data_IF_719972614463
#
_entry.id   IF_719972614463
#
_cell.length_a   1.000
_cell.length_b   1.000
_cell.length_c   1.000
_cell.angle_alpha   90.00
_cell.angle_beta   90.00
_cell.angle_gamma   90.00
#
_symmetry.space_group_name_H-M   'P 1'
#
loop_
_entity.id
_entity.type
_entity.pdbx_description
1 polymer ?
#
# COMPACT_ATOMS: atom_id res chain seq x y z
N UNK A 1 -18.17 26.61 -4.69
CA UNK A 1 -18.75 26.71 -3.46
C UNK A 1 -19.05 25.18 -3.14
N UNK A 2 -18.29 24.28 -1.59
CA UNK A 2 -18.94 23.04 -1.32
C UNK A 2 -19.90 23.06 -1.21
N UNK A 3 -20.97 21.82 -1.77
CA UNK A 3 -22.26 22.26 -1.50
C UNK A 3 -22.93 21.59 0.44
N UNK A 4 -23.39 21.75 0.68
CA UNK A 4 -24.24 21.41 2.05
C UNK A 4 -24.09 20.07 2.16
N UNK A 5 -24.54 19.40 1.45
CA UNK A 5 -24.36 18.01 1.83
C UNK A 5 -22.74 17.66 1.36
N UNK A 6 -21.99 18.11 0.89
CA UNK A 6 -20.72 17.78 1.18
C UNK A 6 -19.94 18.55 2.68
N UNK A 7 -20.29 19.56 2.97
CA UNK A 7 -19.58 19.32 4.41
C UNK A 7 -20.51 18.55 5.30
N UNK A 8 -21.50 17.86 5.31
CA UNK A 8 -22.18 17.35 5.93
C UNK A 8 -21.68 16.51 5.80
N UNK A 9 -21.16 15.50 4.78
CA UNK A 9 -20.44 14.22 4.38
C UNK A 9 -19.24 14.13 4.97
N UNK A 10 -18.72 15.72 4.68
CA UNK A 10 -16.97 15.74 5.60
C UNK A 10 -16.95 15.65 6.88
N UNK A 11 -17.77 16.34 7.29
CA UNK A 11 -17.99 16.18 8.56
C UNK A 11 -18.28 14.79 9.47
N UNK A 12 -19.55 14.12 8.65
CA UNK A 12 -19.54 12.42 9.10
C UNK A 12 -18.41 11.53 8.80
N UNK A 13 -17.68 11.85 7.67
CA UNK A 13 -16.05 10.90 7.61
C UNK A 13 -15.47 11.23 8.71
N UNK A 14 -14.97 12.63 9.14
CA UNK A 14 -14.17 13.26 10.04
C UNK A 14 -14.34 12.92 11.49
N UNK A 15 -15.58 12.48 11.82
CA UNK A 15 -16.25 12.00 13.15
C UNK A 15 -15.83 10.54 13.21
N UNK A 16 -16.28 9.44 11.97
CA UNK A 16 -15.81 8.34 11.78
C UNK A 16 -14.66 7.89 11.80
N UNK A 17 -13.21 8.98 11.02
CA UNK A 17 -12.24 8.78 11.45
C UNK A 17 -11.89 9.17 13.11
N UNK A 18 -12.04 9.76 13.76
CA UNK A 18 -11.75 10.51 14.82
C UNK A 18 -12.16 8.90 15.88
N UNK A 19 -13.34 8.61 15.59
CA UNK A 19 -14.16 7.83 16.72
C UNK A 19 -13.11 6.37 16.13
N UNK A 20 -12.78 5.72 15.31
CA UNK A 20 -12.19 5.16 14.69
C UNK A 20 -10.62 4.92 15.15
N UNK A 21 -9.82 6.07 15.24
CA UNK A 21 -8.42 6.47 15.52
C UNK A 21 -8.13 6.27 16.75
N UNK A 22 -9.26 7.55 17.47
CA UNK A 22 -9.42 7.83 19.40
C UNK A 22 -10.21 6.38 19.95
N UNK A 23 -11.49 6.51 19.46
CA UNK A 23 -12.27 5.32 20.10
C UNK A 23 -11.74 3.76 20.17
N UNK A 24 -11.26 3.37 18.72
CA UNK A 24 -10.83 2.26 18.78
C UNK A 24 -9.24 1.89 18.58
N UNK A 25 -8.64 2.52 17.28
CA UNK A 25 -7.56 2.09 17.39
C UNK A 25 -6.41 2.47 18.39
N UNK A 26 -6.49 3.45 18.81
CA UNK A 26 -5.27 3.76 19.68
C UNK A 26 -5.38 3.17 21.29
N UNK A 27 -6.31 3.43 21.55
CA UNK A 27 -6.78 2.38 22.73
C UNK A 27 -6.33 1.19 22.56
N UNK A 28 -6.67 0.27 22.08
CA UNK A 28 -6.17 -1.01 21.41
C UNK A 28 -4.96 -1.53 21.31
N UNK A 29 -4.34 -0.17 20.65
CA UNK A 29 -2.94 -0.43 20.25
C UNK A 29 -1.86 0.29 21.60
N UNK A 30 -2.44 0.79 22.57
CA UNK A 30 -2.06 1.17 23.81
C UNK A 30 -2.27 0.11 24.60
N UNK A 31 -3.59 -0.31 24.70
CA UNK A 31 -3.52 -1.43 25.84
C UNK A 31 -2.57 -2.89 25.12
N UNK A 32 -2.77 -2.91 24.09
CA UNK A 32 -2.28 -4.11 23.77
C UNK A 32 -0.56 -3.89 23.42
N UNK A 33 0.34 -2.75 23.87
CA UNK A 33 1.73 -1.80 23.67
C UNK A 33 2.58 -2.82 24.96
N UNK A 34 1.91 -3.48 26.15
CA UNK A 34 2.84 -4.21 27.19
C UNK A 34 3.17 -5.27 26.57
N UNK A 35 2.34 -6.11 25.80
CA UNK A 35 2.24 -7.41 25.34
C UNK A 35 3.28 -7.39 24.14
N UNK A 36 3.98 -6.98 23.82
CA UNK A 36 5.43 -6.58 23.07
C UNK A 36 4.54 -7.14 21.61
N UNK A 37 5.89 -8.08 21.21
CA UNK A 37 5.49 -8.44 19.47
C UNK A 37 4.72 -9.98 19.45
N UNK A 38 3.91 -10.50 20.45
CA UNK A 38 3.11 -11.48 20.70
C UNK A 38 1.73 -10.72 20.42
N UNK A 39 1.66 -9.81 20.31
CA UNK A 39 0.22 -9.09 19.83
C UNK A 39 -0.06 -8.20 18.62
N UNK A 40 1.49 -8.22 17.86
CA UNK A 40 1.77 -7.72 16.65
C UNK A 40 0.86 -8.16 15.71
N UNK A 41 0.96 -9.23 15.31
CA UNK A 41 -0.25 -9.75 14.44
C UNK A 41 -1.86 -9.31 14.62
N UNK A 42 -2.17 -9.07 16.04
CA UNK A 42 -3.99 -8.87 16.33
C UNK A 42 -3.21 -7.21 15.86
N UNK A 43 -2.85 -6.34 16.69
CA UNK A 43 -2.33 -5.03 15.86
C UNK A 43 -3.48 -4.53 14.66
N UNK A 44 -1.77 -5.61 13.28
CA UNK A 44 -2.47 -5.37 12.57
C UNK A 44 -4.01 -5.84 12.00
N UNK A 45 -4.28 -7.26 12.29
CA UNK A 45 -5.82 -7.45 12.17
C UNK A 45 -6.65 -6.29 12.73
N UNK A 46 -6.66 -5.61 13.29
CA UNK A 46 -7.47 -4.59 13.93
C UNK A 46 -7.66 -3.67 13.27
N UNK A 47 -6.53 -3.00 12.80
CA UNK A 47 -6.01 -2.06 12.00
C UNK A 47 -6.62 -2.55 10.44
N UNK A 48 -6.14 -3.64 10.04
CA UNK A 48 -6.98 -4.50 8.82
C UNK A 48 -8.62 -4.25 8.45
N UNK A 49 -9.30 -4.33 9.85
CA UNK A 49 -10.39 -4.90 9.85
C UNK A 49 -11.46 -3.33 9.84
N UNK A 50 -10.15 -2.29 10.93
CA UNK A 50 -10.93 -1.03 10.65
C UNK A 50 -11.05 -0.01 9.50
N UNK A 51 -9.74 -0.46 8.24
CA UNK A 51 -9.61 0.40 7.30
C UNK A 51 -10.46 -0.46 6.08
N UNK A 52 -10.78 -1.99 6.24
CA UNK A 52 -11.75 -2.21 5.38
C UNK A 52 -13.31 -2.17 5.55
N UNK A 53 -13.29 -2.08 6.88
CA UNK A 53 -14.72 -1.57 7.72
C UNK A 53 -14.81 0.07 6.63
N UNK A 54 -13.80 0.86 7.22
CA UNK A 54 -13.98 2.30 6.84
C UNK A 54 -14.08 2.64 4.91
N UNK A 55 -13.43 1.87 4.53
CA UNK A 55 -13.40 1.73 2.99
C UNK A 55 -14.72 1.79 2.10
N UNK A 56 -15.52 0.21 2.95
CA UNK A 56 -16.24 0.00 2.59
C UNK A 56 -17.96 0.37 2.34
N UNK A 57 -17.38 1.96 3.48
CA UNK A 57 -19.15 2.02 4.69
C UNK A 57 -18.14 3.56 4.10
N UNK A 58 -17.86 3.95 2.86
CA UNK A 58 -17.41 5.41 3.03
C UNK A 58 -18.39 6.46 2.66
N UNK A 59 -19.48 7.38 3.27
CA UNK A 59 -20.59 8.12 2.48
C UNK A 59 -20.13 8.66 1.74
N UNK A 60 -21.28 8.33 0.37
CA UNK A 60 -21.23 8.84 -0.82
C UNK A 60 -20.11 8.60 -2.02
N UNK A 61 -19.36 6.75 -1.83
CA UNK A 61 -18.55 6.36 -2.05
C UNK A 61 -18.94 4.76 -2.84
N UNK A 62 -18.58 4.92 -3.63
CA UNK A 62 -19.09 3.24 -4.19
C UNK A 62 -17.53 2.36 -4.50
N UNK A 63 -17.25 1.86 -3.51
CA UNK A 63 -15.77 1.05 -3.88
C UNK A 63 -15.77 -0.23 -4.59
N UNK A 64 -15.12 -0.43 -5.83
CA UNK A 64 -14.97 -1.48 -6.64
C UNK A 64 -13.12 -2.24 -6.32
N UNK A 65 -13.38 -3.46 -6.45
CA UNK A 65 -12.34 -4.29 -6.46
C UNK A 65 -12.28 -4.99 -7.78
N UNK A 66 -10.89 -4.92 -8.09
CA UNK A 66 -10.66 -5.76 -9.85
C UNK A 66 -8.95 -6.78 -9.63
N UNK A 67 -9.17 -7.31 -10.42
CA UNK A 67 -8.00 -8.54 -9.68
C UNK A 67 -7.49 -8.80 -8.40
N UNK A 68 -8.79 -8.83 -7.58
CA UNK A 68 -8.50 -9.65 -6.17
C UNK A 68 -7.78 -11.26 -5.97
N UNK A 69 -8.78 -12.06 -7.43
CA UNK A 69 -8.39 -13.30 -6.95
C UNK A 69 -7.33 -13.78 -8.07
N UNK A 70 -6.31 -13.00 -9.00
CA UNK A 70 -5.40 -12.94 -9.44
C UNK A 70 -4.10 -12.67 -8.64
N UNK A 71 -4.25 -12.05 -7.72
CA UNK A 71 -3.35 -11.78 -7.37
C UNK A 71 -2.50 -12.46 -6.43
N UNK A 72 -0.96 -12.40 -6.23
CA UNK A 72 -0.43 -13.47 -5.33
C UNK A 72 0.16 -12.52 -4.29
N UNK A 73 -0.73 -11.16 -4.12
CA UNK A 73 0.01 -10.22 -2.72
C UNK A 73 -0.75 -10.80 -1.36
N UNK A 74 -0.72 -12.42 -1.25
CA UNK A 74 -1.10 -12.59 -0.07
C UNK A 74 0.44 -13.08 0.42
N UNK A 75 1.78 -13.31 -0.83
CA UNK A 75 3.13 -13.72 -0.44
C UNK A 75 3.51 -12.26 0.24
N UNK A 76 4.94 -12.07 0.58
CA UNK A 76 5.79 -11.19 0.82
C UNK A 76 5.95 -10.62 -0.54
N UNK A 77 5.63 -9.44 -0.68
CA UNK A 77 5.93 -8.75 -2.17
C UNK A 77 5.97 -6.80 -1.54
N UNK A 78 6.62 -6.18 -2.55
CA UNK A 78 6.77 -4.96 -2.81
C UNK A 78 5.46 -4.61 -3.58
N UNK A 79 4.40 -4.17 -2.83
CA UNK A 79 3.41 -2.91 -3.43
C UNK A 79 3.37 -2.17 -3.68
N UNK A 80 3.22 -1.76 -5.07
CA UNK A 80 3.93 -0.26 -5.36
C UNK A 80 2.40 0.30 -6.44
N UNK A 81 1.66 1.46 -5.77
CA UNK A 81 0.64 2.00 -5.92
C UNK A 81 1.08 3.35 -6.40
N UNK A 82 -0.01 4.05 -6.63
CA UNK A 82 -0.35 5.24 -7.32
C UNK A 82 -0.16 6.17 -6.10
N UNK A 83 -0.45 7.85 -5.94
CA UNK A 83 -0.36 8.53 -4.51
C UNK A 83 -1.05 10.13 -5.16
N UNK A 84 -2.29 10.08 -5.00
CA UNK A 84 -2.93 10.52 -5.29
C UNK A 84 -4.17 11.46 -3.73
N UNK A 85 -4.37 10.71 -2.93
CA UNK A 85 -4.73 11.13 -2.04
C UNK A 85 -5.06 10.23 -0.71
N UNK A 86 -5.21 11.08 0.68
CA UNK A 86 -5.12 10.63 1.60
C UNK A 86 -5.92 9.17 1.70
N UNK A 87 -7.20 8.84 0.89
CA UNK A 87 -7.87 7.60 0.88
C UNK A 87 -7.23 6.54 0.28
N UNK A 88 -5.81 6.52 -0.30
CA UNK A 88 -5.09 5.95 -1.38
C UNK A 88 -4.68 4.56 0.14
N UNK A 89 -3.97 5.08 1.28
CA UNK A 89 -3.56 4.34 2.37
C UNK A 89 -4.77 3.62 2.81
N UNK A 90 -6.04 3.95 3.35
CA UNK A 90 -6.98 3.06 3.62
C UNK A 90 -7.55 2.40 2.34
N UNK A 91 -7.63 2.33 0.79
CA UNK A 91 -7.92 1.58 0.06
C UNK A 91 -6.33 0.50 0.29
N UNK A 92 -5.37 0.47 0.57
CA UNK A 92 -4.07 -0.33 0.25
C UNK A 92 -4.26 -0.93 1.36
N UNK A 93 -4.41 -0.67 2.68
CA UNK A 93 -4.76 -1.02 4.38
C UNK A 93 -5.53 -1.84 4.33
N UNK A 94 -6.38 -2.36 3.48
CA UNK A 94 -7.75 -2.82 3.68
C UNK A 94 -7.74 -4.11 2.75
N UNK A 95 -6.55 -4.34 1.78
CA UNK A 95 -6.25 -5.84 1.29
C UNK A 95 -5.78 -6.63 1.84
N UNK A 96 -4.99 -6.38 3.05
CA UNK A 96 -4.22 -7.71 3.65
C UNK A 96 -3.81 -7.13 5.55
N UNK A 97 -4.23 -7.66 6.42
CA UNK A 97 -3.70 -7.43 8.05
C UNK A 97 -2.17 -7.85 7.52
N UNK A 98 -1.50 -8.84 6.72
CA UNK A 98 0.21 -8.01 6.96
C UNK A 98 0.69 -7.12 5.20
N UNK A 99 0.14 -5.90 5.83
CA UNK A 99 0.85 -4.66 5.07
C UNK A 99 1.64 -4.14 5.67
N UNK A 100 2.48 -3.07 5.76
CA UNK A 100 3.25 -2.44 6.53
C UNK A 100 3.50 -0.85 5.13
N UNK A 101 4.09 0.25 5.32
CA UNK A 101 3.78 1.22 4.58
C UNK A 101 4.91 2.01 4.81
N UNK A 102 5.78 2.15 3.91
CA UNK A 102 6.61 3.08 3.92
C UNK A 102 6.01 4.58 4.31
N UNK A 103 6.36 5.64 4.94
CA UNK A 103 5.83 6.19 5.25
C UNK A 103 6.83 8.14 5.35
N UNK A 104 6.72 9.17 5.07
CA UNK A 104 6.92 10.36 5.30
C UNK A 104 7.73 10.93 7.25
N UNK A 105 8.76 10.91 7.46
CA UNK A 105 9.28 11.16 8.48
C UNK A 105 8.29 12.25 9.30
N UNK A 106 7.50 13.31 8.98
CA UNK A 106 6.53 14.29 9.59
C UNK A 106 5.33 13.56 9.90
N UNK A 107 4.95 12.15 9.55
CA UNK A 107 3.61 11.56 9.99
C UNK A 107 4.67 10.69 10.94
N UNK A 108 5.62 10.06 10.87
CA UNK A 108 6.31 9.07 11.57
C UNK A 108 6.65 9.91 12.93
N UNK A 109 6.74 11.05 12.72
CA UNK A 109 7.68 12.01 14.45
C UNK A 109 5.46 12.82 14.73
N UNK A 110 4.97 12.09 14.07
CA UNK A 110 3.59 13.23 14.66
C UNK A 110 3.01 12.43 15.86
N UNK A 111 2.90 13.25 17.30
CA UNK A 111 2.64 12.75 18.31
C UNK A 111 1.61 11.41 18.48
N UNK A 112 0.68 11.87 17.76
CA UNK A 112 -0.42 10.89 17.87
C UNK A 112 -0.81 9.68 16.80
N UNK A 113 -0.32 10.46 15.17
CA UNK A 113 -0.70 9.63 14.28
C UNK A 113 0.66 8.07 14.55
N UNK A 114 2.00 9.12 14.92
CA UNK A 114 2.99 8.75 14.75
C UNK A 114 3.52 7.29 15.66
N UNK A 115 2.81 7.75 16.51
CA UNK A 115 2.47 6.57 18.23
C UNK A 115 1.63 5.42 17.53
N UNK A 116 0.70 5.59 16.58
CA UNK A 116 0.23 4.14 16.00
C UNK A 116 1.13 3.73 14.83
N UNK A 117 1.24 4.33 13.97
CA UNK A 117 2.54 4.11 13.02
C UNK A 117 3.63 2.96 13.12
N UNK A 118 3.90 3.57 14.65
CA UNK A 118 5.53 3.35 14.68
C UNK A 118 4.74 1.95 15.55
N UNK A 119 3.96 1.68 15.87
CA UNK A 119 3.44 -0.06 16.57
C UNK A 119 2.73 -0.29 15.45
N UNK A 120 2.77 -0.27 14.21
CA UNK A 120 2.12 -1.03 13.26
C UNK A 120 3.37 -1.80 12.36
N UNK A 121 4.60 -1.31 12.45
CA UNK A 121 5.64 -1.82 12.11
C UNK A 121 5.81 -0.49 10.42
N UNK A 122 5.23 0.62 10.10
CA UNK A 122 5.41 1.16 9.17
C UNK A 122 6.82 1.72 9.44
N UNK A 123 7.29 2.22 8.34
CA UNK A 123 8.49 2.71 7.81
C UNK A 123 8.76 4.06 7.50
N UNK A 124 9.55 4.65 8.09
CA UNK A 124 10.15 5.80 7.99
C UNK A 124 10.95 5.84 6.46
N UNK A 125 10.80 6.83 5.23
CA UNK A 125 11.32 6.95 4.08
C UNK A 125 13.23 7.20 4.05
N UNK A 126 12.93 7.75 5.65
CA UNK A 126 14.62 8.93 5.76
C UNK A 126 15.42 7.97 6.47
N UNK A 127 14.76 6.55 6.88
CA UNK A 127 16.02 5.53 7.27
C UNK A 127 17.14 5.55 6.70
N UNK A 128 17.13 5.80 5.62
CA UNK A 128 18.50 4.91 4.62
C UNK A 128 18.05 3.88 4.16
N UNK A 129 18.74 3.70 2.69
CA UNK A 129 18.37 2.21 1.93
C UNK A 129 19.11 0.87 2.77
N UNK A 130 19.67 0.57 3.35
CA UNK A 130 20.33 -0.48 3.94
C UNK A 130 19.61 -0.45 5.12
N UNK A 131 18.95 0.41 5.93
CA UNK A 131 18.37 0.45 6.79
C UNK A 131 17.14 -0.46 6.56
N UNK A 132 16.49 0.22 5.19
CA UNK A 132 15.38 -0.40 4.84
C UNK A 132 15.08 -1.69 4.24
N UNK A 133 16.27 -1.67 3.55
CA UNK A 133 16.49 -3.63 3.13
C UNK A 133 16.57 -3.96 3.80
N UNK A 134 17.24 -4.10 5.43
CA UNK A 134 17.41 -4.94 6.51
C UNK A 134 15.92 -4.90 7.49
N UNK A 135 15.00 -3.90 7.23
CA UNK A 135 14.20 -3.99 7.96
C UNK A 135 13.06 -4.63 7.43
N UNK A 136 12.92 -4.22 5.71
CA UNK A 136 11.47 -5.10 5.00
C UNK A 136 12.17 -6.85 4.75
N UNK A 137 13.45 -6.82 5.24
CA UNK A 137 13.24 -8.57 4.79
C UNK A 137 12.97 -9.18 6.26
N UNK A 138 13.51 -7.87 7.04
CA UNK A 138 12.66 -8.97 8.57
C UNK A 138 11.60 -9.19 8.48
N UNK A 139 10.82 -8.54 8.04
CA UNK A 139 8.97 -7.84 7.91
C UNK A 139 8.91 -9.19 7.00
N UNK A 140 9.18 -9.57 5.91
CA UNK A 140 9.46 -10.52 4.61
C UNK A 140 9.31 -11.78 4.96
N UNK A 141 9.87 -11.81 6.13
CA UNK A 141 10.48 -13.62 7.08
C UNK A 141 9.25 -13.57 7.87
N UNK A 142 8.85 -12.92 8.63
CA UNK A 142 7.34 -12.71 9.19
C UNK A 142 6.40 -13.08 8.32
N UNK A 143 6.22 -13.01 7.21
CA UNK A 143 5.26 -12.98 6.37
C UNK A 143 4.22 -11.32 5.90
N UNK A 144 5.36 -10.65 5.80
CA UNK A 144 4.76 -9.07 6.22
C UNK A 144 4.96 -8.71 4.29
N UNK A 145 4.23 -8.09 4.05
CA UNK A 145 4.63 -7.27 2.34
C UNK A 145 4.31 -5.53 2.69
N UNK A 146 5.45 -5.01 2.11
CA UNK A 146 5.94 -3.57 1.99
C UNK A 146 4.95 -2.79 1.42
N UNK A 147 4.12 -1.97 1.52
CA UNK A 147 3.36 -0.82 0.33
C UNK A 147 4.35 0.51 0.15
N UNK A 148 4.62 0.92 -1.06
CA UNK A 148 5.41 1.34 -1.20
C UNK A 148 5.14 2.47 -2.29
N UNK A 149 4.78 4.35 -2.17
CA UNK A 149 4.14 4.64 -3.40
C UNK A 149 5.59 5.63 -3.93
N UNK A 150 5.95 5.38 -5.19
CA UNK A 150 7.00 5.26 -5.68
C UNK A 150 7.58 6.90 -6.45
N UNK A 151 6.22 7.74 -6.15
CA UNK A 151 6.19 8.65 -6.38
C UNK A 151 7.08 9.90 -5.30
N UNK A 152 6.86 8.97 -4.18
CA UNK A 152 7.87 9.88 -2.79
C UNK A 152 6.20 11.08 -1.76
N UNK A 153 5.55 11.75 -2.98
CA UNK A 153 4.40 12.60 -2.33
C UNK A 153 3.25 11.90 -3.42
N UNK A 154 2.10 12.51 -2.51
CA UNK A 154 0.45 12.93 -3.28
C UNK A 154 1.16 13.96 -4.66
N UNK A 155 0.15 13.64 -5.75
CA UNK A 155 0.36 14.19 -6.87
C UNK A 155 -1.47 15.59 -6.59
N UNK A 156 -0.77 16.48 -7.00
CA UNK A 156 -1.79 18.23 -6.76
C UNK A 156 -2.86 18.35 -7.89
N UNK A 157 -1.93 17.33 -9.24
CA UNK A 157 -3.33 17.64 -10.26
C UNK A 157 -3.98 16.06 -10.64
N UNK A 158 -3.50 15.29 -9.98
CA UNK A 158 -4.32 13.93 -10.49
C UNK A 158 -3.49 13.45 -11.59
N UNK A 159 -1.93 14.27 -11.97
CA UNK A 159 -1.23 13.05 -12.99
C UNK A 159 -0.47 12.31 -11.69
N UNK A 160 0.05 11.17 -12.56
CA UNK A 160 1.24 10.11 -12.36
C UNK A 160 2.24 10.87 -12.09
N UNK A 161 2.75 10.91 -10.99
CA UNK A 161 4.31 11.78 -11.05
C UNK A 161 5.48 10.83 -11.76
N UNK A 162 6.89 11.21 -11.44
CA UNK A 162 8.15 10.28 -11.62
C UNK A 162 8.29 9.16 -10.56
N UNK A 163 8.26 7.95 -10.88
CA UNK A 163 9.03 7.13 -10.10
C UNK A 163 10.43 6.40 -10.02
N UNK A 164 10.19 6.95 -8.35
CA UNK A 164 12.25 6.86 -7.80
C UNK A 164 11.99 5.47 -7.87
N UNK A 165 13.42 5.01 -7.93
CA UNK A 165 13.83 4.03 -7.99
C UNK A 165 13.68 2.86 -6.45
N UNK A 166 13.98 3.44 -5.85
CA UNK A 166 13.72 2.74 -4.09
C UNK A 166 12.86 1.55 -4.40
N UNK A 167 11.67 1.38 -4.58
CA UNK A 167 11.11 0.24 -4.38
C UNK A 167 11.39 -1.02 -5.22
N UNK A 168 11.77 -0.26 -6.50
CA UNK A 168 12.62 -1.25 -7.83
C UNK A 168 14.07 -2.13 -7.20
N UNK A 169 14.37 -1.25 -6.59
CA UNK A 169 16.22 -1.76 -6.14
C UNK A 169 15.66 -2.05 -4.49
N UNK A 170 14.74 -2.56 -3.99
CA UNK A 170 14.56 -3.18 -2.91
C UNK A 170 14.03 -4.13 -3.05
N UNK A 171 12.91 -4.62 -4.01
CA UNK A 171 12.67 -5.73 -4.52
C UNK A 171 13.88 -6.38 -4.65
N UNK A 172 14.66 -6.01 -5.89
CA UNK A 172 16.05 -6.68 -6.39
C UNK A 172 16.76 -7.19 -5.00
N UNK A 173 16.89 -6.41 -4.61
CA UNK A 173 17.81 -6.92 -3.53
C UNK A 173 17.10 -7.82 -2.57
N UNK A 174 16.24 -7.60 -2.12
CA UNK A 174 15.38 -8.93 -1.28
C UNK A 174 14.35 -9.98 -2.10
N UNK A 175 14.86 -9.75 -3.81
CA UNK A 175 14.13 -11.02 -4.36
C UNK A 175 12.53 -11.43 -4.41
N UNK A 176 12.55 -9.73 -3.67
CA UNK A 176 10.52 -10.11 -3.66
C UNK A 176 9.86 -9.61 -5.21
N UNK A 177 8.81 -10.48 -5.12
CA UNK A 177 7.91 -9.98 -6.60
C UNK A 177 7.30 -8.48 -6.29
N UNK A 178 7.07 -7.57 -7.21
CA UNK A 178 6.49 -6.48 -7.10
C UNK A 178 4.90 -6.86 -7.60
N UNK A 179 4.07 -6.27 -6.98
CA UNK A 179 2.63 -5.98 -7.30
C UNK A 179 2.03 -4.81 -7.61
N UNK A 180 1.74 -4.44 -9.08
CA UNK A 180 1.39 -3.26 -9.02
C UNK A 180 -0.44 -3.19 -8.60
N UNK A 181 -0.34 -2.04 -7.90
CA UNK A 181 -1.93 -1.74 -7.50
C UNK A 181 -2.35 -0.35 -7.69
N UNK A 182 -3.69 -0.14 -9.02
CA UNK A 182 -3.58 1.03 -9.32
C UNK A 182 -5.03 1.66 -8.53
N UNK A 183 -4.91 2.94 -8.20
CA UNK A 183 -5.95 3.35 -7.72
C UNK A 183 -6.47 4.19 -8.30
N UNK A 184 -8.20 4.30 -8.39
CA UNK A 184 -8.88 5.17 -9.29
C UNK A 184 -9.62 5.73 -8.71
N UNK A 185 -9.98 7.35 -8.88
CA UNK A 185 -11.11 8.16 -8.39
C UNK A 185 -10.64 8.50 -7.01
N UNK A 186 -9.42 8.59 -6.10
CA UNK A 186 -9.11 8.93 -4.69
C UNK A 186 -9.22 9.84 -4.56
N UNK A 187 -8.29 10.83 -6.30
CA UNK A 187 -7.94 11.89 -6.29
C UNK A 187 -9.08 13.04 -6.36
N UNK A 188 -10.32 12.47 -7.33
CA UNK A 188 -12.00 13.03 -7.03
C UNK A 188 -12.54 13.20 -6.12
N UNK A 189 -12.27 12.17 -5.29
CA UNK A 189 -12.95 11.77 -3.80
C UNK A 189 -12.49 13.43 -2.64
N UNK A 190 -11.28 12.78 -2.91
CA UNK A 190 -10.51 13.86 -1.64
C UNK A 190 -8.48 14.25 -2.00
N UNK A 191 -9.23 14.89 -2.85
CA UNK A 191 -7.86 15.43 -3.63
C UNK A 191 -6.63 16.03 -2.52
N UNK A 192 -5.55 16.26 -2.54
CA UNK A 192 -4.33 16.65 -2.35
C UNK A 192 -4.72 18.57 -1.64
N UNK A 193 -4.77 18.36 -0.79
CA UNK A 193 -5.20 19.95 -0.30
C UNK A 193 -6.49 19.83 -0.19
N UNK A 194 -7.55 19.32 -0.25
CA UNK A 194 -9.03 19.52 0.13
C UNK A 194 -9.50 19.27 1.55
N UNK A 195 -10.22 20.55 1.66
CA UNK A 195 -10.98 19.98 3.08
C UNK A 195 -12.18 19.38 3.10
N UNK A 196 -12.96 18.78 2.07
CA UNK A 196 -14.26 18.31 1.46
C UNK A 196 -14.08 17.13 0.73
N UNK A 197 -14.47 16.27 1.30
CA UNK A 197 -14.97 14.97 0.45
C UNK A 197 -16.24 15.33 -0.57
N UNK A 198 -16.00 14.79 -1.72
CA UNK A 198 -17.10 14.02 -2.51
C UNK A 198 -17.63 13.10 -2.57
N UNK A 199 -18.57 13.21 -3.19
CA UNK A 199 -19.26 11.50 -4.14
C UNK A 199 -18.64 11.00 -5.02
N UNK A 200 -18.28 9.57 -4.96
CA UNK A 200 -17.29 9.52 -6.16
C UNK A 200 -17.39 8.05 -5.80
N UNK A 201 -16.99 7.16 -7.18
CA UNK A 201 -16.33 6.13 -7.11
C UNK A 201 -14.78 5.72 -7.21
N UNK A 202 -14.22 4.87 -5.83
CA UNK A 202 -13.09 4.34 -5.80
C UNK A 202 -12.99 3.00 -6.71
N UNK A 203 -12.46 2.82 -7.48
CA UNK A 203 -11.81 1.28 -7.72
C UNK A 203 -10.34 0.90 -7.53
N UNK A 204 -9.71 -0.04 -7.03
CA UNK A 204 -8.92 -0.64 -6.43
C UNK A 204 -8.43 -1.75 -7.81
N UNK A 205 -7.50 -1.62 -8.68
CA UNK A 205 -6.94 -2.43 -9.41
C UNK A 205 -5.80 -3.37 -9.15
N UNK A 206 -5.99 -4.52 -8.64
CA UNK A 206 -4.65 -5.38 -8.37
C UNK A 206 -4.19 -6.31 -9.70
N UNK A 207 -3.42 -5.63 -10.13
CA UNK A 207 -2.48 -6.48 -10.87
C UNK A 207 -1.42 -7.64 -10.75
N UNK A 208 -1.31 -8.56 -11.26
CA UNK A 208 -0.39 -9.95 -11.19
C UNK A 208 0.76 -9.47 -11.12
N UNK A 209 1.81 -10.26 -9.77
CA UNK A 209 3.02 -9.84 -9.48
C UNK A 209 3.54 -9.76 -10.53
N UNK A 210 4.74 -9.27 -11.05
CA UNK A 210 5.70 -9.43 -11.52
C UNK A 210 7.25 -9.78 -10.81
N UNK A 211 7.88 -11.17 -10.91
CA UNK A 211 9.20 -10.89 -10.76
C UNK A 211 10.13 -9.94 -10.29
N UNK A 212 10.37 -10.29 -9.22
CA UNK A 212 11.78 -9.21 -8.67
C UNK A 212 12.55 -8.69 -9.90
N UNK A 213 12.81 -7.62 -10.52
CA UNK A 213 14.22 -7.38 -11.45
C UNK A 213 15.44 -7.65 -10.67
N UNK A 214 16.09 -8.11 -11.92
CA UNK A 214 17.57 -8.73 -11.48
C UNK A 214 18.32 -7.57 -10.61
N UNK A 215 19.50 -7.74 -9.75
CA UNK A 215 20.05 -6.83 -8.90
C UNK A 215 20.87 -6.24 -9.81
N UNK A 216 20.31 -5.15 -10.49
CA UNK A 216 21.87 -4.50 -11.62
C UNK A 216 20.91 -2.90 -11.96
N UNK A 217 21.04 -2.20 -11.91
CA UNK A 217 21.01 -1.05 -12.28
C UNK A 217 19.96 -0.79 -13.61
N UNK A 218 20.00 -1.41 -14.52
CA UNK A 218 19.60 -1.92 -15.96
C UNK A 218 18.53 -2.22 -15.65
N UNK A 219 18.24 -3.29 -15.38
CA UNK A 219 16.78 -4.29 -15.21
C UNK A 219 16.28 -3.37 -14.23
N UNK A 220 16.73 -2.52 -12.65
CA UNK A 220 15.60 -1.96 -12.11
C UNK A 220 15.53 -0.64 -12.83
N UNK A 221 16.21 -0.22 -13.50
CA UNK A 221 15.80 1.35 -14.84
C UNK A 221 14.55 1.08 -15.13
N UNK A 222 14.26 -0.28 -15.99
CA UNK A 222 13.78 -0.85 -17.09
C UNK A 222 12.14 -1.45 -16.37
N UNK A 223 12.43 -2.03 -15.58
CA UNK A 223 11.22 -2.32 -14.48
C UNK A 223 10.14 -1.38 -13.91
N UNK A 224 11.08 -0.35 -13.47
CA UNK A 224 11.06 1.11 -12.98
C UNK A 224 9.65 1.82 -14.52
N UNK A 225 10.28 1.38 -15.58
CA UNK A 225 9.97 2.18 -16.61
C UNK A 225 8.84 1.50 -16.97
N UNK A 226 8.97 0.18 -17.45
CA UNK A 226 7.76 -0.27 -17.43
C UNK A 226 6.35 -0.54 -16.47
N UNK A 227 7.00 -0.52 -15.71
CA UNK A 227 5.89 -0.20 -14.34
C UNK A 227 5.07 1.11 -14.49
N UNK A 228 5.60 1.97 -14.56
CA UNK A 228 5.26 3.57 -14.69
C UNK A 228 4.72 3.82 -15.85
N UNK A 229 4.64 2.99 -16.96
CA UNK A 229 4.02 3.11 -18.74
C UNK A 229 2.74 2.00 -18.18
N UNK A 230 2.58 0.75 -17.44
CA UNK A 230 1.23 0.11 -17.00
C UNK A 230 0.39 1.32 -16.42
N UNK A 231 1.09 1.51 -14.61
CA UNK A 231 0.29 3.36 -14.19
C UNK A 231 -0.67 4.04 -15.27
N UNK A 232 0.63 4.57 -15.89
CA UNK A 232 0.07 5.77 -17.53
C UNK A 232 -1.35 4.92 -18.10
N UNK A 233 -1.03 4.21 -18.66
CA UNK A 233 -1.48 3.32 -19.20
C UNK A 233 -3.45 3.31 -18.59
N UNK A 234 -2.93 2.41 -17.23
CA UNK A 234 -4.85 2.11 -16.31
C UNK A 234 -4.90 3.51 -16.04
N UNK A 235 -4.50 5.43 -15.85
CA UNK A 235 -4.80 5.82 -15.72
C UNK A 235 -5.43 6.61 -16.59
N UNK A 236 -5.38 6.24 -17.73
CA UNK A 236 -5.59 7.22 -19.22
C UNK A 236 -4.67 7.94 -19.32
N UNK A 237 -3.82 8.28 -18.86
CA UNK A 237 -2.54 9.45 -18.89
C UNK A 237 -1.35 9.07 -20.18
N UNK A 238 -1.47 8.12 -20.86
CA UNK A 238 -0.74 7.97 -21.46
C UNK A 238 -1.11 8.53 -23.00
N UNK A 239 -0.27 9.78 -23.23
CA UNK A 239 -0.28 10.17 -24.45
C UNK A 239 -0.13 9.81 -26.29
N UNK A 240 -0.81 9.23 -26.76
CA UNK A 240 -0.53 9.37 -27.91
C UNK A 240 0.32 8.22 -28.38
N UNK A 241 -0.35 7.24 -29.27
CA UNK A 241 0.46 6.35 -30.06
C UNK A 241 1.09 5.29 -29.11
N UNK A 242 1.27 4.26 -28.79
CA UNK A 242 1.94 3.47 -28.22
C UNK A 242 0.96 2.35 -27.40
N UNK A 243 0.21 1.90 -28.04
CA UNK A 243 -0.70 0.49 -26.85
C UNK A 243 0.98 -0.49 -26.82
N UNK A 244 1.22 -0.45 -25.60
CA UNK A 244 2.22 -1.59 -25.41
C UNK A 244 1.31 -2.29 -24.91
N UNK A 245 1.16 -3.72 -25.71
CA UNK A 245 0.38 -4.93 -25.39
C UNK A 245 1.17 -5.74 -24.65
N UNK A 246 0.94 -5.36 -23.73
CA UNK A 246 1.18 -6.12 -22.44
C UNK A 246 0.59 -8.08 -22.71
N UNK A 247 1.34 -8.63 -23.70
CA UNK A 247 0.62 -9.89 -24.15
C UNK A 247 0.73 -10.77 -22.89
N UNK A 248 -0.81 -11.26 -22.36
CA UNK A 248 -0.36 -12.39 -20.48
C UNK A 248 0.52 -13.51 -21.02
N UNK A 249 1.22 -13.56 -22.64
CA UNK A 249 2.69 -14.63 -22.69
C UNK A 249 3.81 -14.48 -22.38
N UNK A 250 4.09 -13.53 -21.57
CA UNK A 250 5.75 -13.89 -20.80
C UNK A 250 5.41 -13.81 -19.51
N UNK A 251 4.33 -13.87 -18.56
CA UNK A 251 3.77 -14.37 -17.22
C UNK A 251 3.72 -16.17 -16.95
N UNK A 252 3.26 -16.57 -17.94
CA UNK A 252 3.21 -18.08 -18.08
C UNK A 252 4.48 -19.00 -18.12
N UNK A 253 5.36 -19.14 -16.56
CA UNK A 253 6.44 -19.69 -16.71
C UNK A 253 6.84 -19.72 -15.65
N UNK A 254 6.65 -18.58 -14.37
CA UNK A 254 6.81 -18.32 -13.19
C UNK A 254 6.53 -19.35 -12.91
N UNK A 255 7.42 -20.80 -12.11
CA UNK A 255 7.30 -21.28 -10.99
C UNK A 255 8.13 -20.42 -9.75
N UNK A 256 7.16 -20.44 -8.43
CA UNK A 256 8.24 -19.24 -7.38
C UNK A 256 8.97 -20.58 -6.97
N UNK A 257 10.34 -20.27 -6.29
CA UNK A 257 10.85 -21.09 -5.77
C UNK A 257 10.41 -21.50 -4.41
N UNK A 258 10.26 -22.54 -3.96
CA UNK A 258 9.65 -23.34 -2.53
C UNK A 258 10.06 -23.06 -1.66
N UNK A 259 9.43 -22.12 -1.04
CA UNK A 259 9.78 -21.95 0.41
C UNK A 259 10.06 -22.77 1.48
N UNK A 260 11.12 -23.58 1.74
CA UNK A 260 11.48 -24.48 2.49
C UNK A 260 10.85 -23.56 3.93
N UNK A 261 10.06 -24.76 4.30
CA UNK A 261 9.56 -24.22 5.78
C UNK A 261 10.46 -25.33 6.94
N UNK A 262 11.66 -24.84 7.06
CA UNK A 262 12.05 -25.66 8.01
C UNK A 262 10.69 -25.44 9.74
N UNK A 263 10.11 -26.98 9.30
CA UNK A 263 9.87 -27.53 10.29
C UNK A 263 10.47 -28.09 11.24
N UNK A 264 10.97 -27.66 12.11
CA UNK A 264 12.15 -28.28 13.02
C UNK A 264 10.75 -28.90 14.22
N UNK A 265 10.50 -30.16 13.65
CA UNK A 265 10.17 -31.61 14.33
C UNK A 265 11.46 -31.46 15.33
N UNK A 266 11.22 -31.44 16.85
CA UNK A 266 11.52 -31.53 17.73
C UNK A 266 10.84 -33.00 18.11
N UNK A 267 11.89 -34.02 18.05
CA UNK A 267 11.50 -35.79 18.52
C UNK A 267 11.99 -36.04 19.96
N UNK A 268 11.45 -35.23 21.17
CA UNK A 268 11.69 -36.25 22.01
C UNK A 268 11.57 -37.77 22.14
N UNK A 269 12.63 -38.06 22.07
CA UNK A 269 13.05 -39.53 22.94
C UNK A 269 13.69 -39.39 24.25
#
# INVERSE_FOLDING_TARGET
MPNISDSFRTLAIALLFLIGLFGWLLPMTLLLAPFGKHTEGMRHRLMWRACRFGARHLPGTKLEMKGEKEAEWQRPSVLVSNHQSSLDLLCLLMLSPRLVVVTNQRQWRNALYGAVIRRLNFLPIDMGFDAMQQQVGRLAKEGYSVVIFPEGTRSRNGRLGRFHQGAFALAAHLKLPLVPVVLHGTDRIFPKGSHTFRRGKIEVEIHPAWPAPDNNEAAIRETRHKMRALFMERLGQGGGNGKVCYSDTNLRGYSPPEYISDTHSSSHA
#
